data_IF_642257407093
#
_entry.id   IF_642257407093
#
_cell.length_a   1.000
_cell.length_b   1.000
_cell.length_c   1.000
_cell.angle_alpha   90.00
_cell.angle_beta   90.00
_cell.angle_gamma   90.00
#
_symmetry.space_group_name_H-M   'P 1'
#
loop_
_entity.id
_entity.type
_entity.pdbx_description
1 polymer ?
#
# COMPACT_ATOMS: atom_id res chain seq x y z
N UNK A 1 13.41 5.80 7.21
CA UNK A 1 12.92 7.08 6.71
C UNK A 1 11.35 6.65 6.44
N UNK A 2 10.77 7.74 5.72
CA UNK A 2 9.47 7.74 5.50
C UNK A 2 8.78 6.91 3.87
N UNK A 3 8.40 5.90 4.05
CA UNK A 3 7.40 5.71 2.41
C UNK A 3 6.67 6.57 1.81
N UNK A 4 6.74 7.51 0.87
CA UNK A 4 6.02 8.12 0.45
C UNK A 4 4.83 7.65 -0.88
N UNK A 5 4.86 6.30 -0.50
CA UNK A 5 3.90 6.19 -1.97
C UNK A 5 2.43 6.30 -1.25
N UNK A 6 0.98 6.07 -2.27
CA UNK A 6 -0.04 6.71 -1.72
C UNK A 6 -0.26 7.99 -1.66
N UNK A 7 -1.34 9.01 -1.52
CA UNK A 7 -1.59 9.70 -2.21
C UNK A 7 -1.80 10.80 -0.58
N UNK A 8 -1.55 10.37 0.39
CA UNK A 8 -1.66 10.94 1.52
C UNK A 8 -0.43 10.76 2.61
N UNK A 9 0.48 10.73 1.91
CA UNK A 9 1.94 9.90 2.93
C UNK A 9 2.78 10.88 3.50
N UNK A 10 2.78 12.15 2.80
CA UNK A 10 2.90 14.02 3.66
C UNK A 10 2.32 14.42 4.03
N UNK A 11 1.09 13.77 4.86
CA UNK A 11 0.30 14.25 5.68
C UNK A 11 0.94 13.33 6.77
N UNK A 12 0.40 13.73 8.17
CA UNK A 12 0.53 12.69 9.18
C UNK A 12 -0.52 11.38 8.82
N UNK A 13 -0.14 10.20 9.61
CA UNK A 13 -0.69 8.99 9.51
C UNK A 13 -1.98 8.86 9.81
N UNK A 14 -3.26 8.63 9.06
CA UNK A 14 -4.64 8.69 8.82
C UNK A 14 -5.20 8.29 9.81
N UNK A 15 -5.63 8.71 11.08
CA UNK A 15 -6.67 8.00 12.29
C UNK A 15 -7.80 6.82 11.46
N UNK A 16 -7.98 6.11 11.63
CA UNK A 16 -9.51 5.39 11.76
C UNK A 16 -10.72 6.22 11.12
N UNK A 17 -10.72 7.30 12.29
CA UNK A 17 -11.91 8.02 11.46
C UNK A 17 -11.88 8.87 10.16
N UNK A 18 -10.36 9.31 9.97
CA UNK A 18 -10.08 9.88 8.97
C UNK A 18 -10.20 9.10 7.70
N UNK A 19 -9.82 7.89 7.72
CA UNK A 19 -9.76 6.36 6.64
C UNK A 19 -10.99 6.26 6.31
N UNK A 20 -12.07 6.19 7.75
CA UNK A 20 -13.62 5.49 7.66
C UNK A 20 -13.95 6.83 6.63
N UNK A 21 -13.60 7.98 6.49
CA UNK A 21 -14.01 9.24 5.91
C UNK A 21 -13.64 9.10 4.06
N UNK A 22 -12.63 8.33 3.89
CA UNK A 22 -12.26 8.02 2.80
C UNK A 22 -12.86 7.07 2.25
N UNK A 23 -13.20 6.04 2.86
CA UNK A 23 -13.60 5.09 2.21
C UNK A 23 -15.29 4.85 2.43
N UNK A 24 -16.25 5.98 2.80
CA UNK A 24 -17.45 6.54 2.97
C UNK A 24 -17.31 7.04 1.47
N UNK A 25 -16.32 8.39 0.72
CA UNK A 25 -16.49 8.71 -0.24
C UNK A 25 -16.38 7.89 -1.38
N UNK A 26 -15.42 6.85 -1.54
CA UNK A 26 -15.45 5.74 -2.35
C UNK A 26 -16.77 5.18 -2.86
N UNK A 27 -17.37 4.74 -1.25
CA UNK A 27 -18.46 3.99 -1.51
C UNK A 27 -20.01 4.77 -1.64
N UNK A 28 -19.50 6.09 -1.47
CA UNK A 28 -20.54 7.29 -2.31
C UNK A 28 -20.35 7.29 -3.56
N UNK A 29 -19.17 6.79 -4.14
CA UNK A 29 -18.96 7.09 -5.56
C UNK A 29 -19.17 5.95 -6.28
N UNK A 30 -19.72 4.45 -5.62
CA UNK A 30 -19.87 3.23 -6.16
C UNK A 30 -18.55 2.64 -6.71
N UNK A 31 -17.69 2.99 -6.06
CA UNK A 31 -16.10 2.24 -6.40
C UNK A 31 -15.90 1.14 -5.38
N UNK A 32 -15.32 -0.26 -6.18
CA UNK A 32 -14.79 -1.10 -5.10
C UNK A 32 -13.77 -0.96 -4.46
N UNK A 33 -13.81 -1.40 -3.10
CA UNK A 33 -12.51 -1.41 -2.27
C UNK A 33 -11.84 -2.77 -1.79
N UNK A 34 -10.46 -2.20 -2.09
CA UNK A 34 -9.47 -3.50 -1.80
C UNK A 34 -8.74 -2.98 -0.89
N UNK A 35 -8.33 -4.35 0.47
CA UNK A 35 -7.28 -4.17 1.59
C UNK A 35 -6.18 -4.81 0.82
N UNK A 36 -4.93 -4.16 0.91
CA UNK A 36 -3.44 -5.06 0.61
C UNK A 36 -2.19 -4.86 1.72
N UNK A 37 -1.40 -5.99 1.66
CA UNK A 37 -0.44 -5.91 2.09
C UNK A 37 0.93 -6.25 1.58
N UNK A 38 1.70 -5.22 1.96
CA UNK A 38 3.13 -5.84 1.61
C UNK A 38 4.58 -5.70 2.90
N UNK A 39 5.37 -6.66 2.66
CA UNK A 39 6.32 -6.01 3.53
C UNK A 39 7.59 -5.56 2.56
N UNK A 40 7.54 -5.46 1.06
CA UNK A 40 8.27 -5.07 0.20
C UNK A 40 7.93 -4.00 -0.29
N UNK A 41 8.63 -2.61 0.28
CA UNK A 41 8.46 -1.17 0.28
C UNK A 41 9.06 -0.84 -1.15
N UNK A 42 9.20 -1.83 -2.33
CA UNK A 42 10.24 -1.59 -3.62
C UNK A 42 9.29 -0.71 -4.44
N UNK A 43 9.90 0.46 -5.40
CA UNK A 43 8.69 1.18 -6.06
C UNK A 43 8.01 0.83 -7.15
N UNK A 44 8.76 -0.20 -7.57
CA UNK A 44 8.34 -1.52 -8.27
C UNK A 44 7.32 -2.76 -8.46
N UNK A 45 7.73 -2.64 -7.02
CA UNK A 45 6.10 -3.75 -5.96
C UNK A 45 5.27 -3.67 -6.62
N UNK A 46 4.77 -4.06 -8.17
CA UNK A 46 3.15 -3.69 -8.22
C UNK A 46 2.00 -4.15 -7.58
N UNK A 47 2.06 -5.63 -7.20
CA UNK A 47 1.51 -6.48 -6.74
C UNK A 47 1.61 -6.95 -5.16
N UNK A 48 0.53 -6.10 -4.47
CA UNK A 48 0.68 -6.37 -2.99
C UNK A 48 -0.46 -7.49 -2.89
N UNK A 49 -0.26 -8.47 -1.62
CA UNK A 49 -0.77 -9.39 -1.11
C UNK A 49 -2.35 -8.98 -1.18
N UNK A 50 -3.44 -9.63 -1.63
CA UNK A 50 -4.63 -9.60 -1.31
C UNK A 50 -5.21 -9.75 -0.31
N UNK A 51 -6.02 -8.65 0.86
CA UNK A 51 -6.41 -9.43 1.69
C UNK A 51 -8.47 -9.72 1.08
N UNK A 52 -8.09 -11.11 1.01
CA UNK A 52 -9.22 -11.46 0.71
C UNK A 52 -9.68 -11.09 -1.17
N UNK A 53 -11.29 -10.65 -1.28
CA UNK A 53 -11.55 -10.32 -2.49
C UNK A 53 -11.79 -8.93 -2.47
N UNK A 54 -11.66 -7.63 -3.09
CA UNK A 54 -12.34 -6.59 -3.82
C UNK A 54 -13.60 -6.59 -2.92
N UNK A 55 -14.09 -5.85 -1.84
CA UNK A 55 -15.69 -5.43 -1.47
C UNK A 55 -16.40 -4.82 -2.47
N UNK A 56 -16.69 -5.52 -3.70
CA UNK A 56 -17.75 -4.76 -4.47
C UNK A 56 -19.08 -4.35 -4.43
N UNK A 57 -19.65 -5.54 -3.46
CA UNK A 57 -21.16 -4.85 -3.39
C UNK A 57 -21.56 -3.98 -1.74
N UNK A 58 -20.64 -3.70 -0.98
CA UNK A 58 -20.21 -3.28 0.22
C UNK A 58 -20.71 -1.54 0.16
N UNK A 59 -21.75 -1.70 1.42
CA UNK A 59 -22.49 -0.10 1.52
C UNK A 59 -22.37 0.32 2.57
N UNK A 60 -21.26 -0.06 3.30
CA UNK A 60 -21.07 0.39 4.98
C UNK A 60 -19.89 0.03 5.18
N UNK A 61 -19.30 1.48 5.49
CA UNK A 61 -17.75 1.46 5.55
C UNK A 61 -17.54 0.96 7.02
N UNK A 62 -18.42 0.53 8.10
CA UNK A 62 -17.78 -0.20 8.87
C UNK A 62 -17.70 -1.57 8.38
N UNK A 63 -17.79 -2.34 7.37
CA UNK A 63 -17.55 -3.74 7.44
C UNK A 63 -15.64 -3.53 6.60
N UNK A 64 -15.64 -2.43 5.32
CA UNK A 64 -14.19 -2.06 5.34
C UNK A 64 -13.40 -1.98 6.21
N UNK A 65 -14.05 -1.02 7.13
CA UNK A 65 -12.98 -1.05 8.40
C UNK A 65 -12.94 -2.41 9.15
N UNK A 66 -13.61 -2.99 9.79
CA UNK A 66 -13.18 -4.25 10.10
C UNK A 66 -12.71 -5.51 9.01
N UNK A 67 -12.62 -5.82 7.72
CA UNK A 67 -11.64 -6.39 7.20
C UNK A 67 -9.96 -5.71 7.47
N UNK A 68 -9.67 -4.33 7.32
CA UNK A 68 -8.75 -3.53 7.30
C UNK A 68 -8.24 -3.93 9.18
N UNK A 69 -9.22 -4.24 10.00
CA UNK A 69 -8.61 -4.72 11.46
C UNK A 69 -8.49 -5.68 11.44
N UNK A 70 -9.16 -6.70 10.99
CA UNK A 70 -8.67 -8.11 10.72
C UNK A 70 -7.13 -8.11 10.00
N UNK A 71 -7.11 -7.55 8.81
CA UNK A 71 -5.55 -7.16 8.54
C UNK A 71 -4.64 -7.07 9.23
N UNK A 72 -4.75 -5.62 9.57
CA UNK A 72 -4.26 -5.46 11.14
C UNK A 72 -3.71 -6.49 12.03
N UNK A 73 -4.72 -7.11 12.51
CA UNK A 73 -4.55 -8.17 13.46
C UNK A 73 -3.64 -9.37 12.95
N UNK A 74 -3.80 -9.80 11.51
CA UNK A 74 -2.83 -10.79 11.04
C UNK A 74 -1.44 -10.66 10.77
N UNK A 75 -1.31 -9.20 9.98
CA UNK A 75 -0.14 -8.47 10.00
C UNK A 75 0.23 -7.41 10.68
N UNK A 76 0.75 -7.52 11.75
CA UNK A 76 0.90 -6.19 12.48
C UNK A 76 1.97 -5.30 12.29
N UNK A 77 3.19 -5.88 11.43
CA UNK A 77 3.67 -5.19 10.58
C UNK A 77 3.89 -5.26 9.17
N UNK A 78 5.01 -4.27 8.62
CA UNK A 78 4.74 -4.06 7.27
C UNK A 78 3.93 -2.74 6.62
N UNK A 79 3.15 -2.87 5.19
CA UNK A 79 2.41 -1.91 5.23
C UNK A 79 1.25 -2.52 4.52
N UNK A 80 -0.01 -1.58 5.00
CA UNK A 80 -1.17 -2.29 4.91
C UNK A 80 -1.73 -0.78 3.62
N UNK A 81 -1.97 -0.72 2.46
CA UNK A 81 -3.01 0.30 1.77
C UNK A 81 -4.18 -0.46 1.78
N UNK A 82 -4.91 0.81 1.27
CA UNK A 82 -6.41 0.89 0.45
C UNK A 82 -6.83 1.05 -0.42
N UNK A 83 -7.38 0.72 -1.84
CA UNK A 83 -7.25 0.62 -2.97
C UNK A 83 -8.79 0.92 -3.15
N UNK A 84 -8.94 2.40 -3.68
CA UNK A 84 -10.71 1.84 -4.62
C UNK A 84 -10.72 1.90 -5.80
N UNK A 85 -11.37 1.24 -6.60
CA UNK A 85 -11.44 0.95 -7.90
C UNK A 85 -12.57 1.30 -8.71
N UNK A 86 -12.39 1.89 -9.75
CA UNK A 86 -13.48 2.91 -10.44
C UNK A 86 -13.60 1.57 -11.61
N UNK A 87 -14.87 1.19 -11.86
CA UNK A 87 -15.17 -0.12 -13.01
C UNK A 87 -16.11 0.66 -14.01
N UNK A 88 -16.13 1.84 -14.16
CA UNK A 88 -16.87 2.47 -15.02
C UNK A 88 -16.02 2.56 -16.04
N UNK A 89 -16.87 2.10 -17.44
CA UNK A 89 -16.04 2.36 -18.83
C UNK A 89 -15.46 3.39 -19.44
N UNK A 90 -14.25 3.25 -19.17
CA UNK A 90 -12.96 4.40 -19.65
C UNK A 90 -12.26 4.86 -18.32
N UNK A 91 -12.71 4.65 -17.09
CA UNK A 91 -11.82 4.34 -16.25
C UNK A 91 -11.15 3.00 -15.87
N UNK A 92 -12.27 1.93 -15.68
CA UNK A 92 -11.43 0.39 -15.37
C UNK A 92 -10.24 0.27 -14.60
N UNK A 93 -9.95 1.12 -13.48
CA UNK A 93 -8.95 1.07 -12.76
C UNK A 93 -9.01 1.43 -11.40
N UNK A 94 -7.92 1.72 -10.85
CA UNK A 94 -7.54 2.09 -9.32
C UNK A 94 -7.88 3.65 -9.42
N UNK A 95 -8.62 4.44 -8.67
CA UNK A 95 -9.24 5.89 -8.50
C UNK A 95 -8.42 6.40 -7.32
N UNK A 96 -8.12 5.58 -6.21
CA UNK A 96 -7.85 6.60 -4.86
C UNK A 96 -6.88 4.97 -4.84
N UNK A 97 -5.78 5.33 -3.96
CA UNK A 97 -4.73 4.51 -3.10
C UNK A 97 -3.87 5.12 -2.21
N UNK A 98 -4.23 4.90 -0.76
CA UNK A 98 -3.13 5.61 0.13
C UNK A 98 -3.13 4.29 1.29
N UNK A 99 -1.91 4.51 2.02
CA UNK A 99 -1.61 3.98 3.04
C UNK A 99 -2.07 4.17 4.30
N UNK A 100 -2.49 3.13 5.21
CA UNK A 100 -3.15 3.27 6.55
C UNK A 100 -2.09 2.14 7.60
N UNK A 101 -1.10 1.84 7.23
CA UNK A 101 -0.60 0.74 7.84
C UNK A 101 0.88 0.99 7.61
N UNK A 102 1.87 1.49 8.73
CA UNK A 102 3.48 1.47 8.17
C UNK A 102 4.05 0.85 9.34
N UNK A 103 5.36 0.22 8.77
CA UNK A 103 6.29 -0.35 10.05
C UNK A 103 6.74 0.80 11.41
N UNK A 104 6.74 0.63 12.03
CA UNK A 104 7.85 1.48 12.91
C UNK A 104 9.01 2.50 12.82
N UNK A 105 9.76 1.48 11.88
CA UNK A 105 11.04 1.99 11.26
C UNK A 105 11.07 1.17 10.34
N UNK A 106 11.33 2.18 9.01
CA UNK A 106 11.68 2.00 7.40
C UNK A 106 12.93 2.41 7.20
N UNK A 107 14.00 1.65 7.04
CA UNK A 107 15.42 1.91 7.19
C UNK A 107 15.45 2.50 5.50
N UNK A 108 14.66 2.22 4.87
CA UNK A 108 14.47 2.69 3.00
C UNK A 108 15.60 1.89 2.26
N UNK A 109 16.22 2.45 1.16
CA UNK A 109 16.74 2.11 0.08
C UNK A 109 18.35 2.79 -0.04
N UNK A 110 18.96 2.40 -0.79
CA UNK A 110 20.11 2.48 -1.30
C UNK A 110 19.65 2.09 -3.12
N UNK A 111 20.81 2.89 -3.59
CA UNK A 111 20.93 3.26 -5.13
C UNK A 111 22.23 2.39 -5.65
N UNK A 112 21.92 1.05 -5.86
CA UNK A 112 23.18 0.34 -6.54
C UNK A 112 23.90 1.09 -7.79
N UNK A 113 25.01 0.83 -8.34
CA UNK A 113 25.82 1.93 -9.48
C UNK A 113 26.57 1.24 -10.15
N UNK A 114 26.19 0.38 -11.03
CA UNK A 114 27.56 -0.84 -12.29
C UNK A 114 27.50 0.36 -13.04
N UNK A 115 28.99 0.22 -12.68
CA UNK A 115 29.42 0.77 -13.88
C UNK A 115 29.41 0.12 -15.33
N UNK A 116 29.30 0.97 -16.65
CA UNK A 116 29.19 -0.47 -17.68
C UNK A 116 29.52 0.68 -19.14
N UNK A 117 29.19 0.18 -20.30
CA UNK A 117 30.16 0.59 -21.42
C UNK A 117 30.01 2.20 -21.80
N UNK A 118 31.10 2.65 -21.46
CA UNK A 118 31.40 4.06 -21.05
C UNK A 118 31.11 4.87 -20.31
N UNK A 119 30.54 6.04 -20.17
CA UNK A 119 29.81 6.57 -18.77
C UNK A 119 28.19 6.38 -18.55
N UNK A 120 28.08 5.19 -18.77
CA UNK A 120 26.81 4.69 -18.17
C UNK A 120 27.19 4.19 -17.21
N UNK A 121 25.78 4.58 -16.24
CA UNK A 121 25.50 3.68 -14.71
C UNK A 121 23.93 3.04 -15.00
N UNK A 122 24.40 1.44 -14.68
CA UNK A 122 23.03 0.59 -14.70
C UNK A 122 22.79 0.76 -12.93
N UNK A 123 21.37 0.71 -12.93
CA UNK A 123 21.00 1.43 -11.30
C UNK A 123 20.38 0.53 -10.86
N UNK A 124 19.99 -0.01 -9.61
CA UNK A 124 19.41 -0.97 -9.01
C UNK A 124 18.62 -0.32 -7.62
N UNK A 125 17.79 0.11 -7.55
CA UNK A 125 17.25 -0.15 -6.10
C UNK A 125 16.78 -0.93 -5.22
N UNK A 126 17.75 -0.96 -4.02
CA UNK A 126 17.45 -2.01 -2.82
C UNK A 126 17.01 -1.90 -1.68
N UNK A 127 15.96 -2.63 -1.25
CA UNK A 127 15.54 -2.26 -0.31
C UNK A 127 16.53 -3.15 1.26
N UNK A 128 16.40 -2.30 2.26
CA UNK A 128 17.52 -2.97 3.38
C UNK A 128 16.69 -4.18 3.74
N UNK A 129 15.16 -4.06 3.81
CA UNK A 129 14.33 -4.38 5.22
C UNK A 129 14.34 -6.13 4.15
N UNK A 130 14.05 -6.09 2.59
CA UNK A 130 13.71 -6.89 1.89
C UNK A 130 15.23 -7.89 1.80
N UNK A 131 17.05 -7.41 1.58
CA UNK A 131 17.65 -7.87 1.52
C UNK A 131 17.89 -8.79 2.52
N UNK A 132 17.88 -8.13 3.93
CA UNK A 132 18.43 -8.79 5.50
C UNK A 132 17.60 -9.85 6.07
N UNK A 133 16.17 -9.95 5.27
CA UNK A 133 15.10 -10.98 5.70
C UNK A 133 14.01 -11.36 4.64
N UNK A 134 13.52 -12.58 4.96
CA UNK A 134 12.37 -13.06 4.04
C UNK A 134 11.05 -12.45 4.41
N UNK A 135 10.14 -12.72 3.48
CA UNK A 135 8.79 -11.97 3.60
C UNK A 135 8.36 -13.01 5.13
N UNK A 136 7.57 -11.68 5.40
CA UNK A 136 6.73 -12.40 6.85
C UNK A 136 7.44 -11.68 8.00
N UNK A 137 8.90 -11.66 8.00
CA UNK A 137 9.79 -10.95 9.25
C UNK A 137 10.68 -10.00 8.70
N UNK A 138 10.36 -8.75 8.18
CA UNK A 138 11.68 -7.83 7.22
C UNK A 138 11.68 -6.59 8.40
N UNK A 139 10.48 -6.66 9.15
CA UNK A 139 10.08 -5.89 10.19
C UNK A 139 10.16 -6.43 11.19
#
# INVERSE_FOLDING_TARGET
MRLTQGCFSFLPDLSDEQIKQQVGYAISKGWAISVEWTDDPHPRNAYWELWGLPLFDVKDSAAVMYELNECRRINPEGYIKINCYDASKGTESCALSFIVQRPAEEPGFYLERNEVGGRNIQYTISSYAVQARPAGDRY
#
